data_IF_054229733078
#
_entry.id   IF_054229733078
#
_cell.length_a   1.000
_cell.length_b   1.000
_cell.length_c   1.000
_cell.angle_alpha   90.00
_cell.angle_beta   90.00
_cell.angle_gamma   90.00
#
_symmetry.space_group_name_H-M   'P 1'
#
loop_
_entity.id
_entity.type
_entity.pdbx_description
1 polymer ?
#
# COMPACT_ATOMS: atom_id res chain seq x y z
N UNK A 1 -61.11 41.06 15.16
CA UNK A 1 -60.10 41.76 14.35
C UNK A 1 -59.01 41.56 14.94
N UNK A 2 -58.41 41.30 12.99
CA UNK A 2 -57.38 39.95 13.24
C UNK A 2 -55.99 40.20 13.84
N UNK A 3 -55.10 39.69 12.99
CA UNK A 3 -54.77 39.30 12.14
C UNK A 3 -54.42 37.56 11.48
N UNK A 4 -54.60 37.00 10.47
CA UNK A 4 -54.17 35.69 9.75
C UNK A 4 -52.49 35.08 10.10
N UNK A 5 -52.46 33.96 9.95
CA UNK A 5 -50.56 33.54 9.29
C UNK A 5 -51.38 32.90 8.91
N UNK A 6 -51.19 32.32 7.26
CA UNK A 6 -50.96 31.18 6.76
C UNK A 6 -49.68 30.57 6.14
N UNK A 7 -49.37 29.28 6.57
CA UNK A 7 -48.40 29.06 6.24
C UNK A 7 -48.65 27.44 5.66
N UNK A 8 -48.13 27.16 4.00
CA UNK A 8 -48.17 26.35 3.14
C UNK A 8 -47.61 25.04 3.82
N UNK A 9 -47.60 23.70 3.17
CA UNK A 9 -46.91 22.31 2.99
C UNK A 9 -45.81 22.41 2.92
N UNK A 10 -45.05 22.21 3.70
CA UNK A 10 -43.16 21.76 3.07
C UNK A 10 -43.35 20.42 2.14
N UNK A 11 -44.04 20.39 1.26
CA UNK A 11 -43.19 19.11 0.47
C UNK A 11 -41.68 19.01 0.07
N UNK A 12 -40.99 18.28 0.76
CA UNK A 12 -39.42 18.43 0.38
C UNK A 12 -39.34 17.16 -0.64
N UNK A 13 -39.23 18.44 -1.53
CA UNK A 13 -39.11 16.96 -3.18
C UNK A 13 -37.80 16.52 -3.31
N UNK A 14 -36.63 16.03 -2.66
CA UNK A 14 -35.67 15.35 -2.64
C UNK A 14 -34.92 14.19 -2.03
N UNK A 15 -36.63 13.25 -1.64
CA UNK A 15 -35.97 12.17 -0.96
C UNK A 15 -35.51 10.99 -2.10
N UNK A 16 -35.80 11.14 -3.76
CA UNK A 16 -36.38 10.42 -4.61
C UNK A 16 -35.06 9.82 -5.19
N UNK A 17 -34.01 10.50 -5.58
CA UNK A 17 -32.69 10.34 -6.20
C UNK A 17 -31.97 9.52 -5.99
N UNK A 18 -31.80 8.81 -4.63
CA UNK A 18 -30.37 8.02 -4.24
C UNK A 18 -30.40 7.10 -4.49
N UNK A 19 -31.93 6.39 -4.04
CA UNK A 19 -32.15 4.58 -4.01
C UNK A 19 -32.36 4.18 -5.58
N UNK A 20 -33.05 5.06 -6.78
CA UNK A 20 -32.86 4.65 -7.87
C UNK A 20 -31.64 4.51 -8.77
N UNK A 21 -30.36 5.90 -8.82
CA UNK A 21 -29.44 5.75 -9.16
C UNK A 21 -28.49 3.92 -8.34
N UNK A 22 -28.59 3.66 -7.49
CA UNK A 22 -27.96 2.75 -6.70
C UNK A 22 -28.40 1.47 -7.73
N UNK A 23 -30.12 1.25 -7.46
CA UNK A 23 -30.94 -0.09 -8.16
C UNK A 23 -30.79 -0.25 -9.30
N UNK A 24 -30.28 0.90 -10.35
CA UNK A 24 -29.28 1.25 -11.96
C UNK A 24 -28.11 0.86 -12.12
N UNK A 25 -27.80 0.55 -10.57
CA UNK A 25 -26.14 0.28 -11.18
C UNK A 25 -26.62 -1.78 -11.46
N UNK A 26 -27.18 -2.22 -12.41
CA UNK A 26 -27.14 -3.29 -13.21
C UNK A 26 -25.73 -2.99 -13.89
N UNK A 27 -24.73 -3.03 -13.47
CA UNK A 27 -23.06 -1.97 -13.83
C UNK A 27 -23.10 -3.67 -14.96
N UNK A 28 -23.79 -4.51 -15.46
CA UNK A 28 -23.21 -4.97 -16.73
C UNK A 28 -23.53 -4.95 -18.18
N UNK A 29 -23.99 -3.61 -18.12
CA UNK A 29 -23.66 -2.42 -19.53
C UNK A 29 -22.37 -2.06 -19.45
N UNK A 30 -21.63 -2.62 -20.24
CA UNK A 30 -19.83 -2.69 -20.15
C UNK A 30 -19.45 -0.52 -20.81
N UNK A 31 -19.51 0.01 -19.42
CA UNK A 31 -19.05 1.25 -20.02
C UNK A 31 -17.46 1.04 -20.47
N UNK A 32 -17.19 2.54 -21.18
CA UNK A 32 -16.09 2.49 -21.39
C UNK A 32 -15.20 2.87 -20.26
N UNK A 33 -13.65 2.75 -20.43
CA UNK A 33 -12.81 3.56 -19.53
C UNK A 33 -12.94 4.72 -18.93
N UNK A 34 -13.21 5.73 -19.99
CA UNK A 34 -13.59 7.44 -19.60
C UNK A 34 -14.78 6.95 -18.50
N UNK A 35 -15.93 7.02 -19.27
CA UNK A 35 -16.81 6.56 -18.85
C UNK A 35 -16.81 6.23 -16.93
N UNK A 36 -16.05 5.40 -16.59
CA UNK A 36 -15.78 4.72 -15.90
C UNK A 36 -15.01 5.64 -14.83
N UNK A 37 -13.59 6.31 -15.23
CA UNK A 37 -13.27 6.99 -14.68
C UNK A 37 -13.32 8.48 -14.04
N UNK A 38 -14.20 8.63 -14.77
CA UNK A 38 -15.74 9.36 -14.73
C UNK A 38 -16.64 9.50 -13.32
N UNK A 39 -16.98 8.34 -13.20
CA UNK A 39 -18.02 7.91 -12.30
C UNK A 39 -17.26 7.63 -11.18
N UNK A 40 -16.18 7.00 -10.85
CA UNK A 40 -15.04 6.95 -10.21
C UNK A 40 -14.71 8.40 -9.64
N UNK A 41 -14.34 9.06 -10.31
CA UNK A 41 -14.28 10.64 -10.04
C UNK A 41 -15.75 11.42 -9.32
N UNK A 42 -16.63 11.33 -9.74
CA UNK A 42 -17.68 11.95 -8.90
C UNK A 42 -18.12 10.80 -7.72
N UNK A 43 -17.92 9.65 -7.33
CA UNK A 43 -18.19 8.97 -6.21
C UNK A 43 -17.19 9.70 -5.15
N UNK A 44 -15.77 9.30 -5.73
CA UNK A 44 -14.85 9.83 -4.82
C UNK A 44 -15.60 11.71 -4.10
N UNK A 45 -15.59 12.32 -4.81
CA UNK A 45 -16.21 13.81 -4.80
C UNK A 45 -17.29 14.21 -3.83
N UNK A 46 -18.55 13.17 -4.20
CA UNK A 46 -19.73 13.13 -3.55
C UNK A 46 -19.76 12.36 -2.81
N UNK A 47 -19.35 11.39 -2.80
CA UNK A 47 -19.02 10.39 -1.37
C UNK A 47 -17.98 9.86 -0.40
N UNK A 48 -17.45 11.06 -0.57
CA UNK A 48 -15.80 10.82 -0.04
C UNK A 48 -15.72 9.73 1.40
N UNK A 49 -16.42 10.03 2.25
CA UNK A 49 -16.88 9.53 3.70
C UNK A 49 -17.57 8.35 3.71
N UNK A 50 -18.18 7.86 2.56
CA UNK A 50 -19.32 6.63 2.43
C UNK A 50 -18.27 5.93 2.01
N UNK A 51 -17.59 4.98 2.95
CA UNK A 51 -16.54 4.09 1.88
C UNK A 51 -16.79 2.85 1.64
N UNK A 52 -18.98 2.65 1.98
CA UNK A 52 -19.68 1.83 1.24
C UNK A 52 -20.16 1.59 0.10
N UNK A 53 -19.87 3.21 -0.98
CA UNK A 53 -20.47 3.71 -2.02
C UNK A 53 -18.94 3.30 -2.77
N UNK A 54 -18.22 4.38 -2.11
CA UNK A 54 -16.44 3.96 -2.81
C UNK A 54 -15.87 2.74 -2.63
N UNK A 55 -16.53 1.41 -2.11
CA UNK A 55 -16.32 0.25 -2.40
C UNK A 55 -16.90 -0.61 -3.41
N UNK A 56 -17.96 -0.05 -3.83
CA UNK A 56 -18.90 -0.24 -4.51
C UNK A 56 -18.61 -0.22 -5.87
N UNK A 57 -18.11 1.30 -6.30
CA UNK A 57 -17.65 1.84 -7.43
C UNK A 57 -16.34 1.64 -7.70
N UNK A 58 -15.08 1.29 -6.76
CA UNK A 58 -13.88 0.72 -7.20
C UNK A 58 -14.12 -1.09 -7.34
N UNK A 59 -14.83 -1.39 -6.61
CA UNK A 59 -14.77 -3.39 -6.47
C UNK A 59 -15.61 -3.71 -8.45
N UNK A 60 -16.65 -2.67 -8.49
CA UNK A 60 -17.10 -3.11 -9.95
C UNK A 60 -16.16 -2.72 -11.06
N UNK A 61 -15.50 -1.26 -10.78
CA UNK A 61 -14.90 -1.16 -12.30
C UNK A 61 -13.36 -2.33 -11.73
N UNK A 62 -12.78 -2.71 -11.09
CA UNK A 62 -11.76 -3.59 -10.83
C UNK A 62 -12.18 -4.95 -11.15
N UNK A 63 -13.12 -5.20 -11.40
CA UNK A 63 -13.84 -6.36 -11.93
C UNK A 63 -13.80 -6.34 -13.52
N UNK A 64 -13.65 -5.03 -14.25
CA UNK A 64 -13.86 -4.97 -15.50
C UNK A 64 -12.38 -4.90 -16.11
N UNK A 65 -11.56 -3.86 -14.98
CA UNK A 65 -10.13 -3.85 -15.20
C UNK A 65 -9.31 -3.90 -14.59
N UNK A 66 -8.96 -5.04 -14.04
CA UNK A 66 -7.94 -5.91 -13.10
C UNK A 66 -6.78 -4.94 -12.83
N UNK A 67 -6.17 -4.96 -14.05
CA UNK A 67 -4.81 -4.96 -14.62
C UNK A 67 -4.65 -3.62 -13.87
N UNK A 68 -5.53 -2.36 -13.72
CA UNK A 68 -5.09 -0.87 -13.80
C UNK A 68 -5.19 -0.67 -11.87
N UNK A 69 -3.49 -0.94 -12.07
CA UNK A 69 -2.98 -0.65 -10.71
C UNK A 69 -2.78 0.70 -9.86
N UNK A 70 -3.13 1.67 -10.69
CA UNK A 70 -3.22 3.28 -9.99
C UNK A 70 -4.36 3.09 -9.79
N UNK A 71 -5.82 1.83 -10.17
CA UNK A 71 -6.60 2.79 -9.25
C UNK A 71 -7.14 1.65 -7.89
N UNK A 72 -6.36 0.07 -7.95
CA UNK A 72 -6.04 -0.23 -6.76
C UNK A 72 -5.47 0.38 -5.89
N UNK A 73 -3.77 1.51 -6.23
CA UNK A 73 -3.75 2.06 -5.24
C UNK A 73 -4.04 3.49 -4.70
N UNK A 74 -5.52 4.33 -5.58
CA UNK A 74 -6.48 5.21 -4.84
C UNK A 74 -7.80 4.19 -4.23
N UNK A 75 -7.58 2.89 -4.39
CA UNK A 75 -8.71 2.78 -3.86
C UNK A 75 -8.49 2.26 -2.32
N UNK A 76 -7.11 1.31 -1.96
CA UNK A 76 -6.34 1.29 -0.90
C UNK A 76 -5.89 2.68 0.11
N UNK A 77 -5.69 3.76 -0.77
CA UNK A 77 -5.89 5.16 -0.47
C UNK A 77 -7.14 5.44 0.68
N UNK A 78 -8.22 5.47 0.03
CA UNK A 78 -9.71 5.53 0.67
C UNK A 78 -9.60 4.30 1.72
N UNK A 79 -9.30 3.27 1.72
CA UNK A 79 -9.39 1.84 2.87
C UNK A 79 -8.38 2.37 3.94
N UNK A 80 -7.43 3.05 3.61
CA UNK A 80 -6.59 3.39 5.23
C UNK A 80 -7.07 4.97 5.39
N UNK A 81 -8.09 5.46 4.79
CA UNK A 81 -8.22 6.34 5.91
C UNK A 81 -9.44 6.25 6.41
N UNK A 82 -10.37 5.50 6.04
CA UNK A 82 -11.69 5.04 6.63
C UNK A 82 -11.88 3.77 7.39
N UNK A 83 -10.88 2.84 7.17
CA UNK A 83 -10.99 1.54 7.73
C UNK A 83 -9.60 1.43 8.67
N UNK A 84 -10.29 -0.17 9.01
CA UNK A 84 -8.60 -0.92 9.87
C UNK A 84 -7.65 -1.01 8.97
N UNK A 85 -6.76 -1.60 9.93
CA UNK A 85 -5.81 -2.04 8.74
C UNK A 85 -5.85 -3.75 8.15
N UNK A 86 -6.57 -4.47 8.95
CA UNK A 86 -6.77 -5.70 8.03
C UNK A 86 -7.64 -5.20 6.19
N UNK A 87 -8.52 -4.40 6.88
CA UNK A 87 -9.49 -3.85 5.64
C UNK A 87 -8.72 -3.45 4.56
N UNK A 88 -7.32 -3.23 4.65
CA UNK A 88 -6.44 -2.27 3.85
C UNK A 88 -5.79 -3.51 3.41
N UNK A 89 -5.11 -4.28 4.10
CA UNK A 89 -4.41 -5.64 3.63
C UNK A 89 -5.36 -6.59 2.13
N UNK A 90 -6.73 -6.58 2.59
CA UNK A 90 -7.46 -7.31 1.86
C UNK A 90 -7.86 -6.64 0.27
N UNK A 91 -7.88 -5.33 0.40
CA UNK A 91 -7.48 -4.87 -0.86
C UNK A 91 -6.17 -5.17 -1.55
N UNK A 92 -5.07 -5.16 -0.76
CA UNK A 92 -3.57 -5.19 -1.28
C UNK A 92 -3.43 -6.55 -2.08
N UNK A 93 -4.26 -7.55 -0.54
CA UNK A 93 -4.06 -8.79 -1.10
C UNK A 93 -4.77 -9.25 -2.65
N UNK A 94 -6.38 -8.77 -3.21
CA UNK A 94 -6.63 -8.74 -4.03
C UNK A 94 -6.15 -8.40 -5.38
N UNK A 95 -5.37 -6.69 -5.11
CA UNK A 95 -4.21 -6.40 -6.14
C UNK A 95 -3.34 -6.92 -6.67
N UNK A 96 -2.54 -7.16 -5.93
CA UNK A 96 -1.49 -8.93 -6.30
C UNK A 96 -1.68 -9.69 -6.77
N UNK A 97 -2.96 -10.65 -6.42
CA UNK A 97 -3.81 -11.36 -7.00
C UNK A 97 -3.70 -10.86 -8.28
N UNK A 98 -4.87 -9.65 -8.72
CA UNK A 98 -5.17 -8.98 -10.03
C UNK A 98 -3.81 -8.60 -10.61
N UNK A 99 -3.40 -7.85 -10.21
CA UNK A 99 -2.41 -7.27 -10.93
C UNK A 99 -0.70 -7.76 -10.75
N UNK A 100 -0.65 -9.29 -10.72
CA UNK A 100 0.57 -9.75 -9.66
C UNK A 100 1.79 -9.52 -10.12
N UNK A 101 2.24 -8.99 -11.31
CA UNK A 101 3.45 -8.27 -11.74
C UNK A 101 3.78 -7.16 -11.85
N UNK A 102 2.74 -6.21 -11.34
CA UNK A 102 3.06 -4.82 -11.18
C UNK A 102 3.64 -4.62 -9.99
N UNK A 103 5.77 -4.17 -10.27
CA UNK A 103 6.38 -3.47 -9.65
C UNK A 103 6.01 -2.51 -8.74
N UNK A 104 4.88 -1.64 -9.51
CA UNK A 104 4.53 -0.18 -8.57
C UNK A 104 3.75 -0.89 -7.34
N UNK A 105 2.70 -1.52 -7.60
CA UNK A 105 2.00 -2.29 -6.60
C UNK A 105 2.59 -2.93 -5.80
N UNK A 106 3.15 -4.00 -5.80
CA UNK A 106 4.35 -4.45 -4.55
C UNK A 106 5.12 -3.64 -3.72
N UNK A 107 5.57 -2.14 -4.35
CA UNK A 107 6.37 -1.08 -3.80
C UNK A 107 5.30 -0.32 -2.91
N UNK A 108 4.21 -0.09 -3.14
CA UNK A 108 2.60 0.34 -2.61
C UNK A 108 2.56 -0.68 -1.55
N UNK A 109 2.30 -2.04 -1.97
CA UNK A 109 1.84 -2.75 -0.41
C UNK A 109 3.06 -2.69 0.62
N UNK A 110 4.64 -3.15 -0.32
CA UNK A 110 5.51 -3.31 1.09
C UNK A 110 5.61 -1.89 1.58
N UNK A 111 5.50 -0.65 1.44
CA UNK A 111 6.12 0.70 1.88
C UNK A 111 4.46 0.41 3.14
N UNK A 112 2.95 0.40 2.38
CA UNK A 112 2.27 -0.05 3.74
C UNK A 112 2.32 -0.71 4.76
N UNK A 113 2.92 -2.15 4.45
CA UNK A 113 3.16 -2.91 5.84
C UNK A 113 4.39 -2.61 6.52
N UNK A 114 5.48 -1.55 5.95
CA UNK A 114 5.92 -0.65 7.10
C UNK A 114 5.39 -0.17 8.03
N UNK A 115 4.39 0.74 7.62
CA UNK A 115 3.75 1.13 8.19
C UNK A 115 3.01 0.64 9.23
N UNK A 116 2.60 -0.22 9.09
CA UNK A 116 1.49 -0.98 9.51
C UNK A 116 1.36 -1.85 9.92
N UNK A 117 2.78 -2.59 10.03
CA UNK A 117 2.93 -3.73 11.05
C UNK A 117 4.18 -3.37 12.06
N UNK A 118 3.74 -3.75 13.08
CA UNK A 118 4.72 -3.17 14.25
C UNK A 118 6.45 -5.12 14.36
N UNK A 119 5.40 -6.25 13.86
CA UNK A 119 6.66 -7.28 14.13
C UNK A 119 8.03 -7.28 12.60
N UNK A 120 9.17 -6.79 12.26
CA UNK A 120 9.83 -6.79 11.79
C UNK A 120 9.62 -8.13 10.00
N UNK A 121 9.21 -9.06 11.03
CA UNK A 121 8.94 -10.53 10.47
C UNK A 121 7.97 -10.60 9.81
N UNK A 122 6.83 -9.80 10.09
CA UNK A 122 5.74 -9.37 9.04
C UNK A 122 6.15 -8.57 7.94
N UNK A 123 6.94 -7.58 7.77
CA UNK A 123 7.26 -7.00 6.71
C UNK A 123 7.98 -7.45 5.68
N UNK A 124 9.33 -8.19 6.09
CA UNK A 124 9.90 -8.67 5.84
C UNK A 124 8.98 -10.02 4.55
N UNK A 125 7.97 -10.93 5.50
CA UNK A 125 7.37 -12.31 4.62
C UNK A 125 6.66 -11.09 3.59
N UNK A 126 6.33 -9.77 3.99
CA UNK A 126 5.96 -9.14 2.24
C UNK A 126 6.72 -8.75 1.33
N UNK A 127 7.86 -8.06 1.67
CA UNK A 127 9.16 -7.62 0.97
C UNK A 127 9.51 -9.37 -0.11
N UNK A 128 9.54 -10.41 1.16
CA UNK A 128 10.18 -11.93 0.26
C UNK A 128 8.90 -12.28 -0.49
N UNK A 129 8.02 -11.88 -0.56
CA UNK A 129 6.82 -12.79 -1.68
C UNK A 129 6.67 -11.46 -3.01
N UNK A 130 7.31 -10.42 -2.49
CA UNK A 130 7.17 -9.28 -3.64
C UNK A 130 7.91 -9.34 -4.21
N UNK A 131 9.73 -9.78 -3.84
CA UNK A 131 11.09 -9.84 -4.48
C UNK A 131 10.77 -11.28 -5.32
N UNK A 132 10.37 -12.60 -5.01
CA UNK A 132 10.11 -13.55 -5.73
C UNK A 132 9.23 -13.71 -7.08
N UNK A 133 8.19 -12.99 -6.62
CA UNK A 133 7.28 -12.51 -8.27
C UNK A 133 7.77 -11.44 -8.75
N UNK A 134 8.42 -10.19 -8.82
CA UNK A 134 9.08 -9.25 -9.83
C UNK A 134 10.14 -8.95 -9.67
N UNK A 135 11.28 -9.66 -8.66
CA UNK A 135 12.82 -9.68 -8.53
C UNK A 135 13.17 -9.64 -10.18
N UNK A 136 12.75 -10.25 -10.71
CA UNK A 136 13.16 -10.62 -12.51
C UNK A 136 12.92 -9.35 -13.01
N UNK A 137 12.19 -8.42 -13.13
CA UNK A 137 11.96 -7.20 -13.88
C UNK A 137 12.66 -6.66 -13.71
N UNK A 138 12.80 -5.88 -14.96
CA UNK A 138 13.90 -4.32 -15.03
C UNK A 138 14.09 -2.83 -14.12
N UNK A 139 12.48 -3.16 -13.57
CA UNK A 139 12.32 -2.01 -12.81
C UNK A 139 12.14 -2.71 -11.40
N UNK A 140 12.45 -4.05 -10.87
CA UNK A 140 12.27 -4.17 -9.29
C UNK A 140 13.18 -3.41 -8.81
N UNK A 141 14.09 -2.87 -9.00
CA UNK A 141 14.81 -1.67 -8.09
C UNK A 141 14.36 -0.80 -7.52
N UNK A 142 12.95 -0.11 -8.03
CA UNK A 142 12.08 0.56 -6.93
C UNK A 142 11.57 -0.63 -5.51
N UNK A 143 11.28 -1.72 -5.40
CA UNK A 143 11.21 -2.38 -4.89
C UNK A 143 12.40 -2.88 -3.53
N UNK A 144 13.60 -3.48 -4.40
CA UNK A 144 14.75 -3.26 -3.67
C UNK A 144 14.65 -2.08 -3.12
N UNK A 145 14.96 -1.03 -3.80
CA UNK A 145 15.32 0.49 -2.93
C UNK A 145 15.02 0.18 -1.87
N UNK A 146 13.06 0.34 -1.53
CA UNK A 146 12.86 0.12 -0.86
C UNK A 146 12.79 -1.00 0.87
N UNK A 147 13.71 -1.72 0.28
CA UNK A 147 13.81 -3.33 1.04
C UNK A 147 14.90 -2.91 2.06
N UNK A 148 16.10 -2.14 0.84
CA UNK A 148 17.59 -1.80 1.31
C UNK A 148 16.99 -0.90 2.19
N UNK A 149 16.49 0.01 2.45
CA UNK A 149 16.02 1.35 2.56
C UNK A 149 15.57 1.08 4.41
N UNK A 150 14.66 -0.16 4.26
CA UNK A 150 13.95 -0.86 5.59
C UNK A 150 15.10 -1.05 6.15
N UNK A 151 16.03 -2.58 5.73
CA UNK A 151 16.65 -3.45 6.70
C UNK A 151 17.84 -2.51 7.31
N UNK A 152 18.71 -1.11 6.48
CA UNK A 152 19.27 -0.80 6.85
C UNK A 152 18.92 0.51 7.93
N UNK A 153 17.45 1.01 8.20
CA UNK A 153 16.72 1.21 9.43
C UNK A 153 16.69 0.66 10.76
N UNK A 154 16.37 -0.57 10.36
CA UNK A 154 16.40 -1.51 11.41
C UNK A 154 17.26 -2.31 12.06
N UNK A 155 18.80 -1.54 11.20
CA UNK A 155 20.19 -2.06 11.64
C UNK A 155 20.69 -3.53 11.31
N UNK A 156 19.95 -4.18 10.74
CA UNK A 156 19.92 -5.69 11.02
C UNK A 156 21.07 -6.00 9.64
N UNK A 157 22.18 -5.77 10.06
CA UNK A 157 23.24 -5.81 9.31
C UNK A 157 23.10 -7.21 8.54
N UNK A 158 22.86 -8.05 9.27
CA UNK A 158 22.91 -9.30 8.05
C UNK A 158 21.51 -9.69 7.32
N UNK A 159 20.71 -9.30 8.02
CA UNK A 159 19.71 -9.66 6.21
C UNK A 159 19.76 -7.92 5.46
N UNK A 160 20.47 -7.28 5.44
CA UNK A 160 21.05 -5.82 4.66
C UNK A 160 21.78 -6.96 3.59
N UNK A 161 23.19 -7.18 4.19
CA UNK A 161 23.72 -8.17 3.19
C UNK A 161 23.16 -8.80 2.14
N UNK A 162 22.36 -9.83 3.10
CA UNK A 162 21.38 -10.97 2.25
C UNK A 162 20.73 -10.16 0.91
N UNK A 163 20.11 -8.98 1.33
CA UNK A 163 19.50 -8.38 0.37
C UNK A 163 20.13 -7.90 -0.94
N UNK A 164 21.20 -7.14 -0.48
CA UNK A 164 22.40 -6.82 -1.31
C UNK A 164 22.94 -8.18 -2.41
N UNK A 165 23.31 -9.14 -1.80
CA UNK A 165 23.27 -10.16 -2.82
C UNK A 165 22.81 -10.38 -3.34
N UNK A 166 21.01 -11.09 -2.80
CA UNK A 166 19.81 -10.74 -3.67
C UNK A 166 19.54 -10.53 -4.68
N UNK A 167 19.36 -8.95 -4.41
CA UNK A 167 19.56 -7.33 -5.60
C UNK A 167 20.20 -7.87 -6.85
N UNK A 168 21.81 -8.55 -6.72
CA UNK A 168 22.90 -8.37 -7.79
C UNK A 168 22.07 -10.00 -8.12
N UNK A 169 21.38 -10.51 -8.34
CA UNK A 169 21.37 -11.63 -8.96
C UNK A 169 20.32 -11.52 -10.36
N UNK A 170 19.71 -10.79 -10.54
CA UNK A 170 19.23 -10.29 -12.14
C UNK A 170 19.41 -9.04 -12.40
N UNK A 171 19.68 -8.76 -13.82
CA UNK A 171 19.61 -7.36 -14.15
C UNK A 171 18.41 -6.66 -13.72
N UNK A 172 19.30 -5.05 -13.10
CA UNK A 172 17.92 -3.96 -12.64
C UNK A 172 18.88 -3.03 -13.46
N UNK A 173 17.79 -1.87 -13.50
CA UNK A 173 18.16 -0.67 -13.67
C UNK A 173 19.62 -0.30 -13.08
N UNK A 174 19.50 -0.35 -11.90
CA UNK A 174 20.28 0.09 -10.69
C UNK A 174 21.18 -1.03 -10.00
N UNK A 175 21.62 -2.36 -11.12
CA UNK A 175 22.91 -3.04 -10.94
C UNK A 175 23.94 -2.45 -10.39
N UNK A 176 24.71 -1.85 -11.08
CA UNK A 176 25.94 -1.23 -10.86
C UNK A 176 26.25 -0.26 -9.30
N UNK A 177 24.89 0.23 -9.56
CA UNK A 177 24.73 1.09 -7.98
C UNK A 177 24.85 0.18 -7.06
N UNK A 178 23.77 -1.03 -7.01
CA UNK A 178 23.41 -2.39 -6.08
C UNK A 178 25.09 -3.25 -5.68
N UNK A 179 26.06 -3.08 -6.90
CA UNK A 179 27.25 -3.46 -7.01
C UNK A 179 28.36 -2.49 -6.03
N UNK A 180 28.34 -1.17 -6.07
CA UNK A 180 29.04 -0.53 -5.84
C UNK A 180 28.75 -0.03 -3.93
N UNK A 181 27.55 -0.04 -4.19
CA UNK A 181 26.84 -0.42 -2.66
C UNK A 181 27.24 -1.19 -1.82
N UNK A 182 27.09 -2.35 -2.27
CA UNK A 182 27.11 -4.04 -1.82
C UNK A 182 28.89 -4.13 -0.81
N UNK A 183 29.86 -3.63 -2.34
CA UNK A 183 31.24 -3.63 -2.05
C UNK A 183 31.07 -2.74 -0.90
N UNK A 184 31.19 -0.99 -0.78
CA UNK A 184 31.11 -0.26 0.22
C UNK A 184 30.99 -0.76 1.99
N UNK A 185 29.66 -1.68 1.32
CA UNK A 185 29.10 -2.32 2.91
C UNK A 185 29.88 -3.79 3.33
N UNK A 186 30.31 -4.11 2.51
CA UNK A 186 31.38 -5.19 2.95
C UNK A 186 32.66 -4.79 3.48
N UNK A 187 33.43 -3.88 3.11
CA UNK A 187 34.25 -3.64 3.58
C UNK A 187 33.88 -2.91 5.07
N UNK A 188 32.90 -2.08 5.64
CA UNK A 188 32.45 -1.50 6.64
C UNK A 188 31.72 -2.19 7.76
N UNK A 189 31.63 -3.89 6.88
CA UNK A 189 30.63 -4.64 7.78
C UNK A 189 31.50 -5.25 8.94
N UNK A 190 32.60 -5.68 8.94
CA UNK A 190 33.51 -5.96 10.62
C UNK A 190 33.43 -5.18 11.35
N UNK A 191 33.05 -3.89 11.17
CA UNK A 191 33.07 -2.42 12.52
C UNK A 191 31.62 -2.45 12.49
N UNK A 192 31.01 -2.71 11.88
CA UNK A 192 29.57 -2.69 12.06
C UNK A 192 28.57 -3.88 13.08
N UNK A 193 29.38 -4.75 13.12
CA UNK A 193 29.09 -5.83 14.13
C UNK A 193 29.21 -5.67 15.42
N UNK A 194 31.20 -5.42 15.47
CA UNK A 194 31.57 -5.42 16.39
C UNK A 194 31.01 -4.31 17.06
N UNK A 195 30.52 -2.90 16.74
CA UNK A 195 29.80 -1.83 17.18
C UNK A 195 28.33 -2.62 18.28
N UNK A 196 28.19 -3.02 16.82
CA UNK A 196 26.60 -3.46 17.95
C UNK A 196 26.82 -4.29 18.59
N UNK A 197 27.60 -5.82 18.21
CA UNK A 197 28.05 -6.28 19.38
C UNK A 197 28.62 -5.44 21.23
N UNK A 198 29.01 -4.67 20.88
CA UNK A 198 29.56 -3.65 22.34
C UNK A 198 28.20 -2.84 22.63
N UNK A 199 27.58 -2.71 21.91
CA UNK A 199 26.55 -1.54 22.50
C UNK A 199 25.26 -3.15 23.17
N UNK A 200 24.94 -4.37 22.45
CA UNK A 200 24.62 -4.59 22.94
C UNK A 200 25.03 -5.64 24.37
N UNK A 201 26.15 -5.67 24.00
CA UNK A 201 27.05 -5.99 25.83
C UNK A 201 26.73 -4.84 26.73
N UNK A 202 27.10 -3.99 26.39
CA UNK A 202 27.23 -2.66 27.24
C UNK A 202 25.68 -2.07 27.75
N UNK A 203 24.61 -2.46 27.00
CA UNK A 203 22.94 -2.27 27.82
C UNK A 203 22.48 -3.56 28.55
N UNK A 204 23.62 -4.63 27.80
CA UNK A 204 23.02 -5.90 29.35
C UNK A 204 23.55 -5.83 30.73
N UNK A 205 25.09 -4.59 30.80
CA UNK A 205 25.49 -4.46 31.77
C UNK A 205 24.65 -3.42 33.00
N UNK A 206 24.06 -2.38 32.37
CA UNK A 206 23.67 -1.58 32.83
C UNK A 206 22.22 -2.03 33.31
N UNK A 207 21.64 -2.90 33.48
CA UNK A 207 20.26 -3.27 34.10
C UNK A 207 20.90 -4.53 35.04
N UNK A 208 21.90 -5.15 35.31
CA UNK A 208 22.59 -5.58 36.82
C UNK A 208 23.23 -4.90 37.51
N UNK A 209 23.28 -3.72 37.67
CA UNK A 209 23.85 -2.51 38.30
C UNK A 209 23.13 -1.08 38.39
N UNK A 210 21.76 -2.00 39.07
CA UNK A 210 20.36 -1.02 40.23
C UNK A 210 20.77 -2.12 41.63
N UNK A 211 20.86 -1.28 42.26
CA UNK A 211 20.49 -2.15 43.90
C UNK A 211 18.80 -2.52 44.10
#
# INVERSE_FOLDING_TARGET
MGPAIQSLPNENPNSGVDEHKLNDLNLKSSLDFDSWTSLISEFEQKYSDDIEKICLVYDSFLAEFPLCYGYWRRYAGHKMRLCTVDKVIEVFERAVESATYSVHLWVDYCTFCVSAFEDPSDVRRVFKRGTSIVGKDFLCHLLWDKYIEYEFYQQHWPFLAHVYIQSLKFPTKRLHYYYDRCKDFVEIMPSLVAINAIIFSGRAITRLSSP
#
